data_IF_813284918954
#
_entry.id   IF_813284918954
#
_cell.length_a   1.000
_cell.length_b   1.000
_cell.length_c   1.000
_cell.angle_alpha   90.00
_cell.angle_beta   90.00
_cell.angle_gamma   90.00
#
_symmetry.space_group_name_H-M   'P 1'
#
loop_
_entity.id
_entity.type
_entity.pdbx_description
1 polymer ?
#
# COMPACT_ATOMS: atom_id res chain seq x y z
N UNK A 1 21.62 -18.46 18.19
CA UNK A 1 23.00 -18.36 18.21
C UNK A 1 23.05 -17.30 16.90
N UNK A 2 22.35 -17.79 15.38
CA UNK A 2 22.77 -17.28 14.62
C UNK A 2 22.12 -15.71 14.26
N UNK A 3 20.85 -15.59 14.63
CA UNK A 3 20.49 -13.90 14.99
C UNK A 3 21.73 -13.24 15.77
N UNK A 4 21.65 -13.71 17.38
CA UNK A 4 22.90 -12.52 17.83
C UNK A 4 24.53 -12.64 17.06
N UNK A 5 24.09 -13.02 16.45
CA UNK A 5 25.78 -13.00 15.76
C UNK A 5 25.71 -12.20 14.35
N UNK A 6 24.32 -11.99 13.51
CA UNK A 6 23.98 -11.09 12.92
C UNK A 6 23.66 -9.39 13.27
N UNK A 7 22.87 -9.53 14.54
CA UNK A 7 22.35 -8.34 15.08
C UNK A 7 23.76 -7.70 15.82
N UNK A 8 25.09 -8.75 16.47
CA UNK A 8 25.84 -7.96 17.03
C UNK A 8 27.00 -7.03 16.00
N UNK A 9 26.86 -7.04 14.69
CA UNK A 9 27.58 -6.54 13.50
C UNK A 9 27.04 -5.56 13.75
N UNK A 10 25.53 -4.78 14.44
CA UNK A 10 25.10 -3.48 13.71
C UNK A 10 24.89 -2.93 15.03
N UNK A 11 25.59 -3.78 16.22
CA UNK A 11 25.46 -3.13 17.67
C UNK A 11 26.41 -2.47 18.10
N UNK A 12 26.41 -0.93 17.15
CA UNK A 12 27.05 0.26 17.29
C UNK A 12 25.66 1.31 17.56
N UNK A 13 26.48 2.69 18.14
CA UNK A 13 25.22 3.59 18.36
C UNK A 13 25.10 4.61 17.13
N UNK A 14 25.67 3.81 15.45
CA UNK A 14 25.45 4.25 13.79
C UNK A 14 23.77 3.89 13.93
N UNK A 15 23.68 2.61 14.25
CA UNK A 15 22.38 1.66 13.51
C UNK A 15 21.29 1.43 14.54
N UNK A 16 19.98 2.09 13.93
CA UNK A 16 18.78 1.44 14.34
C UNK A 16 18.14 0.09 13.70
N UNK A 17 18.01 -0.60 15.02
CA UNK A 17 16.97 -1.48 14.75
C UNK A 17 15.64 -1.97 14.56
N UNK A 18 14.82 -2.23 14.03
CA UNK A 18 13.40 -1.68 13.85
C UNK A 18 13.06 -3.41 13.87
N UNK A 19 12.04 -3.52 14.29
CA UNK A 19 10.95 -5.02 14.04
C UNK A 19 10.88 -4.97 12.53
N UNK A 20 10.56 -5.82 11.79
CA UNK A 20 10.44 -6.26 10.34
C UNK A 20 9.42 -5.58 10.04
N UNK A 21 9.27 -4.29 8.89
CA UNK A 21 8.05 -4.02 8.59
C UNK A 21 6.93 -4.61 7.64
N UNK A 22 5.67 -4.47 7.61
CA UNK A 22 4.43 -4.61 7.40
C UNK A 22 3.98 -4.14 6.04
N UNK A 23 3.73 -4.13 5.17
CA UNK A 23 3.11 -3.26 4.11
C UNK A 23 2.13 -4.04 3.81
N UNK A 24 0.57 -4.09 3.98
CA UNK A 24 -0.47 -4.30 3.63
C UNK A 24 -1.31 -4.03 2.35
N UNK A 25 -0.33 -3.66 1.26
CA UNK A 25 -0.94 -2.68 0.13
C UNK A 25 0.37 -3.15 -0.89
N UNK A 26 0.37 -4.24 -1.34
CA UNK A 26 1.01 -4.17 -2.92
C UNK A 26 0.80 -5.21 -3.88
N UNK A 27 1.18 -5.04 -4.92
CA UNK A 27 1.32 -5.61 -6.37
C UNK A 27 2.46 -6.54 -6.78
N UNK A 28 2.38 -7.86 -6.39
CA UNK A 28 3.43 -8.60 -7.03
C UNK A 28 3.47 -9.41 -8.50
N UNK A 29 2.50 -8.45 -9.11
CA UNK A 29 1.88 -8.88 -10.57
C UNK A 29 2.34 -10.41 -10.97
N UNK A 30 2.43 -11.29 -9.79
CA UNK A 30 1.98 -12.56 -10.43
C UNK A 30 1.17 -13.47 -9.93
N UNK A 31 0.26 -14.23 -10.43
CA UNK A 31 0.63 -14.84 -11.54
C UNK A 31 -0.09 -13.87 -12.83
N UNK A 32 0.61 -13.80 -14.50
CA UNK A 32 0.04 -13.29 -15.09
C UNK A 32 0.64 -12.18 -15.74
N UNK A 33 1.66 -11.06 -14.90
CA UNK A 33 2.04 -9.94 -15.07
C UNK A 33 3.53 -9.96 -14.94
N UNK A 34 4.28 -11.24 -14.99
CA UNK A 34 5.48 -11.40 -14.70
C UNK A 34 6.51 -10.54 -15.06
N UNK A 35 6.11 -9.46 -16.44
CA UNK A 35 6.71 -9.16 -17.46
C UNK A 35 6.95 -7.21 -16.46
N UNK A 36 6.02 -7.35 -15.25
CA UNK A 36 6.28 -6.26 -14.67
C UNK A 36 6.54 -6.18 -13.43
N UNK A 37 6.67 -7.09 -12.60
CA UNK A 37 6.80 -7.75 -11.31
C UNK A 37 6.97 -9.26 -11.05
N UNK A 38 7.86 -9.53 -10.50
CA UNK A 38 7.50 -11.43 -9.68
C UNK A 38 7.76 -11.56 -8.53
N UNK A 39 7.20 -12.53 -7.57
CA UNK A 39 7.10 -12.59 -6.30
C UNK A 39 8.32 -12.72 -5.83
N UNK A 40 9.41 -13.30 -6.83
CA UNK A 40 10.92 -12.81 -6.31
C UNK A 40 11.56 -11.36 -6.30
N UNK A 41 11.69 -10.73 -7.62
CA UNK A 41 11.39 -9.50 -7.35
C UNK A 41 11.27 -8.89 -6.32
N UNK A 42 10.23 -8.46 -6.64
CA UNK A 42 9.31 -8.11 -5.50
C UNK A 42 8.96 -7.95 -4.18
N UNK A 43 9.08 -9.33 -3.56
CA UNK A 43 9.81 -9.69 -2.43
C UNK A 43 11.31 -9.10 -1.69
N UNK A 44 12.21 -9.21 -3.29
CA UNK A 44 13.66 -8.52 -2.66
C UNK A 44 13.52 -7.29 -2.37
N UNK A 45 12.45 -6.50 -3.24
CA UNK A 45 12.11 -5.04 -3.40
C UNK A 45 11.89 -4.77 -1.76
N UNK A 46 11.02 -5.67 -1.48
CA UNK A 46 10.44 -5.42 0.21
C UNK A 46 11.23 -5.44 0.87
N UNK A 47 12.06 -6.84 1.13
CA UNK A 47 13.43 -6.82 1.91
C UNK A 47 14.30 -5.27 1.54
N UNK A 48 14.68 -5.12 0.49
CA UNK A 48 15.51 -3.55 0.89
C UNK A 48 14.98 -3.03 1.16
N UNK A 49 13.85 -2.56 1.01
CA UNK A 49 12.59 -1.56 1.67
C UNK A 49 12.49 -1.74 3.20
N UNK A 50 13.13 -2.70 3.94
CA UNK A 50 12.69 -3.34 5.29
C UNK A 50 11.74 -3.71 5.70
N UNK A 51 10.99 -4.71 4.69
CA UNK A 51 10.01 -5.29 4.69
C UNK A 51 10.68 -6.47 4.74
N UNK A 52 9.51 -7.06 5.92
CA UNK A 52 9.42 -8.82 6.15
C UNK A 52 8.27 -9.36 6.23
N UNK A 53 6.79 -8.49 5.88
CA UNK A 53 5.44 -9.18 5.42
C UNK A 53 5.05 -7.75 4.53
N UNK A 54 4.39 -8.53 3.56
CA UNK A 54 3.22 -7.76 2.36
C UNK A 54 2.24 -8.41 2.54
N UNK A 55 1.46 -8.07 1.99
CA UNK A 55 0.19 -8.22 1.55
C UNK A 55 -0.17 -7.96 0.41
N UNK A 56 -0.25 -9.20 -0.73
CA UNK A 56 -0.34 -8.53 -1.95
C UNK A 56 -2.13 -8.63 -2.74
N UNK A 57 -2.23 -7.50 -3.33
CA UNK A 57 -3.57 -6.98 -4.23
C UNK A 57 -4.22 -8.11 -4.84
N UNK A 58 -5.28 -8.34 -5.34
CA UNK A 58 -5.60 -9.72 -6.19
C UNK A 58 -5.96 -9.06 -7.84
N UNK A 59 -5.45 -8.12 -7.86
CA UNK A 59 -5.29 -7.86 -9.26
C UNK A 59 -4.49 -8.71 -10.70
N UNK A 60 -4.64 -9.96 -10.58
CA UNK A 60 -3.52 -10.84 -11.18
C UNK A 60 -4.38 -11.64 -12.52
N UNK A 61 -4.01 -12.33 -12.86
CA UNK A 61 -4.47 -13.26 -14.12
C UNK A 61 -3.85 -14.85 -14.09
N UNK A 62 -4.45 -15.97 -13.66
CA UNK A 62 -6.08 -15.37 -13.00
C UNK A 62 -6.08 -14.37 -11.94
N UNK A 63 -7.31 -13.87 -11.37
CA UNK A 63 -8.04 -13.08 -10.74
C UNK A 63 -8.15 -14.35 -9.75
N UNK A 64 -7.58 -14.38 -8.26
CA UNK A 64 -7.79 -14.94 -7.21
C UNK A 64 -9.20 -15.25 -7.03
N UNK A 65 -9.88 -15.32 -7.27
CA UNK A 65 -11.28 -15.43 -7.20
C UNK A 65 -12.20 -16.94 -6.67
N UNK A 66 -11.13 -17.71 -6.58
CA UNK A 66 -12.03 -19.27 -6.32
C UNK A 66 -10.46 -19.67 -5.46
N UNK A 67 -10.14 -20.93 -4.55
CA UNK A 67 -9.29 -21.86 -4.07
C UNK A 67 -8.75 -22.12 -5.39
N UNK A 68 -9.22 -22.91 -6.61
CA UNK A 68 -8.12 -23.23 -7.79
C UNK A 68 -7.39 -22.13 -8.06
N UNK A 69 -7.38 -20.53 -8.25
CA UNK A 69 -6.81 -19.27 -8.63
C UNK A 69 -5.91 -19.48 -7.62
N UNK A 70 -6.27 -19.01 -6.71
CA UNK A 70 -5.54 -18.43 -5.08
C UNK A 70 -4.62 -19.63 -5.40
N UNK A 71 -4.82 -20.89 -5.76
CA UNK A 71 -3.60 -22.17 -4.97
C UNK A 71 -2.67 -21.68 -6.52
N UNK A 72 -2.82 -20.92 -7.27
CA UNK A 72 -1.59 -20.82 -8.58
C UNK A 72 -0.75 -20.21 -7.90
N UNK A 73 -1.07 -18.55 -6.87
CA UNK A 73 -0.45 -17.45 -6.26
C UNK A 73 0.24 -18.24 -5.25
N UNK A 74 -0.20 -19.06 -4.83
CA UNK A 74 -0.10 -19.73 -3.39
C UNK A 74 1.81 -20.75 -3.57
N UNK A 75 1.46 -21.13 -4.80
CA UNK A 75 2.41 -22.18 -5.21
C UNK A 75 3.79 -20.97 -5.68
N UNK A 76 4.08 -20.49 -6.35
CA UNK A 76 4.15 -19.01 -6.41
C UNK A 76 5.07 -18.51 -5.46
N UNK A 77 4.64 -17.65 -4.74
CA UNK A 77 4.83 -17.39 -3.27
C UNK A 77 5.70 -18.35 -2.76
N UNK A 78 5.16 -19.49 -2.06
CA UNK A 78 5.89 -20.86 -1.47
C UNK A 78 7.56 -21.30 -2.17
N UNK A 79 7.46 -20.79 -3.40
CA UNK A 79 8.77 -21.53 -4.28
C UNK A 79 9.47 -19.93 -4.09
N UNK A 80 8.80 -19.11 -4.30
CA UNK A 80 9.97 -17.50 -4.60
C UNK A 80 10.24 -16.72 -3.64
N UNK A 81 9.23 -16.38 -2.41
CA UNK A 81 9.26 -15.11 -1.78
C UNK A 81 10.42 -15.37 -1.01
N UNK A 82 10.74 -14.14 -0.80
CA UNK A 82 12.19 -13.72 0.15
C UNK A 82 11.50 -13.53 1.37
N UNK A 83 10.46 -12.45 1.46
CA UNK A 83 9.95 -12.52 3.11
C UNK A 83 8.28 -13.35 2.71
N UNK A 84 7.50 -12.76 3.69
CA UNK A 84 6.82 -13.69 4.06
C UNK A 84 5.21 -12.83 3.32
N UNK A 85 4.56 -13.20 2.64
CA UNK A 85 3.60 -13.07 1.67
C UNK A 85 2.00 -13.48 1.77
N UNK A 86 1.40 -12.66 1.74
CA UNK A 86 -0.44 -12.71 2.56
C UNK A 86 -1.32 -12.50 1.15
N UNK A 87 -1.63 -13.17 0.36
CA UNK A 87 -2.45 -12.93 -0.67
C UNK A 87 -4.03 -12.54 -0.28
N UNK A 88 -4.37 -11.36 -0.81
CA UNK A 88 -6.03 -11.68 -0.56
C UNK A 88 -6.30 -12.19 -1.41
N UNK A 89 -7.54 -12.83 -1.25
CA UNK A 89 -8.81 -12.89 -2.39
C UNK A 89 -9.62 -11.86 -3.26
N UNK A 90 -10.24 -12.10 -4.47
CA UNK A 90 -10.99 -11.01 -4.61
C UNK A 90 -12.46 -11.16 -4.21
N UNK A 91 -12.52 -10.17 -3.97
CA UNK A 91 -14.32 -9.80 -3.64
C UNK A 91 -15.44 -10.44 -4.24
N UNK A 92 -14.98 -9.90 -5.54
CA UNK A 92 -15.75 -10.50 -7.62
C UNK A 92 -15.13 -11.71 -7.67
N UNK A 93 -15.97 -12.25 -9.00
CA UNK A 93 -15.27 -12.68 -9.88
C UNK A 93 -14.83 -11.96 -10.65
N UNK A 94 -13.24 -12.50 -11.64
CA UNK A 94 -12.74 -11.74 -12.38
C UNK A 94 -12.32 -10.04 -12.30
N UNK A 95 -12.58 -9.56 -10.68
CA UNK A 95 -12.79 -7.99 -10.27
C UNK A 95 -14.00 -7.27 -11.13
N UNK A 96 -14.95 -8.05 -11.70
CA UNK A 96 -15.84 -7.25 -12.49
C UNK A 96 -17.39 -6.63 -11.41
N UNK A 97 -17.49 -6.71 -10.52
CA UNK A 97 -18.13 -6.13 -9.76
C UNK A 97 -19.50 -7.10 -9.73
N UNK A 98 -20.17 -7.89 -10.29
CA UNK A 98 -20.87 -8.54 -10.69
C UNK A 98 -21.47 -9.78 -9.84
N UNK A 99 -20.77 -10.39 -9.34
CA UNK A 99 -20.84 -12.05 -8.85
C UNK A 99 -19.90 -11.89 -7.42
N UNK A 100 -20.35 -12.31 -6.43
CA UNK A 100 -19.23 -13.01 -5.63
C UNK A 100 -18.13 -13.63 -5.88
N UNK A 101 -17.10 -13.77 -5.52
CA UNK A 101 -15.69 -14.07 -5.69
C UNK A 101 -16.30 -15.61 -4.32
N UNK A 102 -15.43 -16.96 -4.25
CA UNK A 102 -15.67 -17.91 -3.20
C UNK A 102 -15.08 -17.90 -2.29
N UNK A 103 -15.46 -16.42 -1.94
CA UNK A 103 -14.83 -16.13 0.02
C UNK A 103 -15.18 -17.28 0.89
N UNK A 104 -15.85 -17.90 1.05
CA UNK A 104 -16.59 -19.30 1.96
C UNK A 104 -15.46 -20.33 1.95
N UNK A 105 -14.79 -20.35 0.71
CA UNK A 105 -13.57 -21.58 0.34
C UNK A 105 -12.34 -20.99 0.72
N UNK A 106 -11.67 -19.95 0.16
CA UNK A 106 -10.97 -18.85 0.43
C UNK A 106 -10.42 -18.28 1.72
N UNK A 107 -11.50 -17.92 2.26
CA UNK A 107 -11.38 -17.00 3.70
C UNK A 107 -10.11 -17.62 4.52
N UNK A 108 -9.64 -18.88 4.38
CA UNK A 108 -8.84 -19.27 5.38
C UNK A 108 -7.73 -19.46 5.14
N UNK A 109 -7.50 -18.84 3.81
CA UNK A 109 -6.23 -19.18 2.70
C UNK A 109 -5.92 -17.59 2.82
N UNK A 110 -6.46 -16.53 2.91
CA UNK A 110 -5.97 -15.18 2.62
C UNK A 110 -5.80 -14.51 3.69
N UNK A 111 -4.88 -13.23 3.68
CA UNK A 111 -5.10 -12.30 4.74
C UNK A 111 -6.80 -11.27 4.60
N UNK A 112 -7.08 -10.70 3.65
CA UNK A 112 -8.57 -10.38 3.92
C UNK A 112 -9.07 -10.67 1.84
N UNK A 113 -10.31 -9.87 1.91
CA UNK A 113 -10.73 -10.00 0.80
C UNK A 113 -10.62 -8.02 -0.19
N UNK A 114 -10.53 -8.14 -1.11
CA UNK A 114 -10.34 -6.94 -1.92
C UNK A 114 -10.82 -7.10 -3.55
N UNK A 115 -11.54 -5.99 -3.73
CA UNK A 115 -11.23 -5.82 -5.09
C UNK A 115 -10.57 -4.04 -5.93
N UNK A 116 -9.31 -3.99 -5.41
CA UNK A 116 -7.96 -3.49 -5.73
C UNK A 116 -8.04 -2.82 -6.46
N UNK A 117 -8.21 -1.60 -6.77
CA UNK A 117 -8.21 -1.40 -8.24
C UNK A 117 -9.68 -0.53 -8.91
N UNK A 118 -10.55 -1.08 -8.45
CA UNK A 118 -12.12 -1.08 -8.45
C UNK A 118 -12.91 -0.70 -7.41
N UNK A 119 -13.41 0.21 -7.57
CA UNK A 119 -14.74 0.36 -7.15
C UNK A 119 -15.92 -0.60 -7.35
N UNK A 120 -16.07 -1.50 -5.99
CA UNK A 120 -17.53 -2.07 -6.28
C UNK A 120 -19.17 -1.52 -6.46
N UNK A 121 -19.52 -0.68 -7.12
CA UNK A 121 -20.58 0.34 -7.13
C UNK A 121 -21.54 -0.46 -7.14
N UNK A 122 -22.01 -1.88 -7.12
CA UNK A 122 -23.35 -1.97 -6.76
C UNK A 122 -23.56 -2.50 -5.37
N UNK A 123 -23.83 -1.53 -4.68
CA UNK A 123 -23.87 -1.46 -2.70
C UNK A 123 -24.87 -2.81 -2.32
N UNK A 124 -25.89 -3.57 -2.97
CA UNK A 124 -26.39 -4.81 -2.42
C UNK A 124 -24.95 -5.73 -2.63
N UNK A 125 -24.50 -6.04 -3.69
CA UNK A 125 -22.95 -6.68 -3.70
C UNK A 125 -22.32 -6.50 -2.63
N UNK A 126 -21.77 -5.20 -2.63
CA UNK A 126 -20.91 -4.83 -1.22
C UNK A 126 -21.71 -5.35 0.11
N UNK A 127 -22.62 -4.67 0.09
CA UNK A 127 -23.06 -5.45 1.57
C UNK A 127 -23.07 -7.23 1.95
N UNK A 128 -23.28 -7.84 0.71
CA UNK A 128 -23.43 -9.45 0.80
C UNK A 128 -21.85 -9.80 1.15
N UNK A 129 -21.08 -8.62 0.46
CA UNK A 129 -19.42 -9.23 0.46
C UNK A 129 -18.86 -9.18 2.10
N UNK A 130 -19.68 -7.65 2.54
CA UNK A 130 -19.58 -7.32 4.14
C UNK A 130 -20.03 -8.47 4.62
N UNK A 131 -21.35 -8.92 4.64
CA UNK A 131 -21.68 -9.77 5.56
C UNK A 131 -20.98 -11.38 5.41
N UNK A 132 -20.46 -11.86 4.43
CA UNK A 132 -19.55 -13.12 4.12
C UNK A 132 -18.24 -12.77 5.04
N UNK A 133 -17.53 -11.52 4.60
CA UNK A 133 -16.45 -11.06 5.27
C UNK A 133 -16.31 -10.78 6.90
N UNK A 134 -17.60 -10.88 7.16
CA UNK A 134 -18.35 -10.98 9.11
C UNK A 134 -18.43 -12.47 9.34
N UNK A 135 -18.84 -12.93 8.39
CA UNK A 135 -19.06 -14.37 8.88
C UNK A 135 -18.08 -14.96 9.14
N UNK A 136 -16.70 -14.90 8.51
CA UNK A 136 -15.82 -15.52 8.05
C UNK A 136 -14.23 -14.90 8.99
N UNK A 137 -14.87 -13.86 9.81
CA UNK A 137 -14.05 -13.05 10.39
C UNK A 137 -12.80 -12.09 9.79
N UNK A 138 -12.95 -12.13 8.34
CA UNK A 138 -11.75 -11.27 7.76
C UNK A 138 -12.39 -9.97 7.34
N UNK A 139 -11.02 -9.07 7.18
CA UNK A 139 -11.43 -7.50 6.75
C UNK A 139 -11.74 -7.70 5.22
N UNK A 140 -12.46 -7.02 4.84
CA UNK A 140 -12.70 -6.12 3.26
C UNK A 140 -12.00 -4.82 3.18
N UNK A 141 -10.93 -5.21 2.14
CA UNK A 141 -9.90 -3.83 1.68
C UNK A 141 -10.55 -3.08 0.74
N UNK A 142 -10.91 -2.15 0.79
CA UNK A 142 -11.51 -1.62 -0.39
C UNK A 142 -11.21 -0.05 -1.07
N UNK A 143 -10.33 -0.22 -2.28
CA UNK A 143 -10.16 1.01 -3.04
C UNK A 143 -11.73 1.67 -3.39
N UNK A 144 -11.50 2.32 -2.83
CA UNK A 144 -13.33 3.18 -2.81
C UNK A 144 -13.34 4.29 -4.20
N UNK A 145 -13.98 4.23 -4.85
CA UNK A 145 -13.98 5.00 -6.56
C UNK A 145 -15.58 4.99 -6.95
N UNK A 146 -16.19 6.00 -7.06
CA UNK A 146 -17.76 6.17 -7.49
C UNK A 146 -16.99 6.44 -9.53
N UNK A 147 -16.95 5.31 -10.03
CA UNK A 147 -16.07 5.50 -11.35
C UNK A 147 -17.09 6.38 -12.06
N UNK A 148 -18.67 6.49 -11.99
CA UNK A 148 -19.35 7.44 -12.57
C UNK A 148 -18.82 9.07 -12.16
N UNK A 149 -18.18 9.20 -11.37
CA UNK A 149 -17.54 10.40 -11.17
C UNK A 149 -16.19 10.92 -11.92
N UNK A 150 -15.71 9.84 -12.33
CA UNK A 150 -14.05 9.69 -12.74
C UNK A 150 -14.23 11.42 -13.74
N UNK A 151 -15.19 10.30 -15.05
CA UNK A 151 -15.24 11.10 -16.42
C UNK A 151 -14.18 10.72 -17.42
N UNK A 152 -12.96 9.81 -17.44
CA UNK A 152 -12.11 9.98 -17.43
C UNK A 152 -11.13 10.50 -17.65
N UNK A 153 -10.90 11.10 -15.81
CA UNK A 153 -9.94 11.73 -15.46
C UNK A 153 -8.78 10.57 -15.23
N UNK A 154 -7.71 11.50 -15.08
CA UNK A 154 -6.32 10.52 -14.44
C UNK A 154 -5.00 11.51 -13.82
N UNK A 155 -5.38 12.38 -13.44
CA UNK A 155 -4.81 13.39 -12.09
C UNK A 155 -5.64 14.02 -11.37
N UNK A 156 -5.18 14.68 -10.47
CA UNK A 156 -6.16 15.64 -9.34
C UNK A 156 -7.04 16.67 -10.16
N UNK A 157 -8.17 17.12 -9.97
CA UNK A 157 -9.25 17.91 -10.55
C UNK A 157 -8.49 19.42 -9.64
N UNK A 158 -7.23 19.41 -9.65
CA UNK A 158 -6.81 20.41 -9.23
C UNK A 158 -6.01 21.97 -10.37
N UNK A 159 -4.93 22.60 -9.46
CA UNK A 159 -4.80 23.74 -9.86
C UNK A 159 -3.94 23.12 -11.47
N UNK A 160 -3.12 22.15 -11.46
CA UNK A 160 -2.36 21.31 -12.25
C UNK A 160 -3.22 21.27 -13.44
N UNK A 161 -3.76 20.49 -13.41
CA UNK A 161 -5.01 20.08 -14.67
C UNK A 161 -5.42 21.09 -15.21
N UNK A 162 -6.06 22.09 -14.61
CA UNK A 162 -6.40 23.29 -15.70
C UNK A 162 -5.79 23.86 -16.25
N UNK A 163 -4.48 24.39 -15.51
CA UNK A 163 -3.67 25.22 -16.27
C UNK A 163 -2.57 24.23 -17.01
N UNK A 164 -2.50 22.99 -17.08
CA UNK A 164 -2.23 22.64 -18.50
C UNK A 164 -3.15 21.44 -19.38
N UNK A 165 -4.47 21.50 -18.97
CA UNK A 165 -5.28 21.00 -19.79
C UNK A 165 -5.63 19.51 -19.41
N UNK A 166 -5.32 18.83 -18.58
CA UNK A 166 -5.53 17.49 -18.43
C UNK A 166 -6.88 17.45 -17.94
N UNK A 167 -7.74 15.77 -17.90
CA UNK A 167 -8.61 15.74 -17.27
C UNK A 167 -8.49 15.19 -15.90
N UNK A 168 -8.64 16.13 -14.73
CA UNK A 168 -9.39 16.13 -13.75
C UNK A 168 -9.72 14.61 -12.96
N UNK A 169 -9.99 14.00 -11.96
CA UNK A 169 -10.40 13.60 -10.79
C UNK A 169 -10.80 13.88 -9.86
N UNK A 170 -12.35 14.24 -9.32
CA UNK A 170 -13.17 14.91 -8.67
C UNK A 170 -12.65 14.24 -7.23
N UNK A 171 -12.72 14.96 -5.97
CA UNK A 171 -12.38 14.27 -4.60
C UNK A 171 -13.82 13.22 -4.04
N UNK A 172 -14.87 13.94 -4.84
CA UNK A 172 -15.96 13.14 -4.55
C UNK A 172 -16.18 12.09 -5.11
N UNK A 173 -15.17 11.09 -6.03
CA UNK A 173 -14.88 10.01 -6.80
C UNK A 173 -14.23 9.13 -5.34
N UNK A 174 -13.64 9.55 -4.42
CA UNK A 174 -13.23 8.74 -3.55
C UNK A 174 -14.00 8.73 -2.20
N UNK A 175 -14.31 9.77 -1.53
CA UNK A 175 -14.90 10.11 -0.21
C UNK A 175 -16.41 9.70 -0.23
N UNK A 176 -17.11 9.66 -1.09
CA UNK A 176 -18.85 9.09 -1.63
C UNK A 176 -18.82 8.04 -1.67
N UNK A 177 -18.21 6.88 -1.92
CA UNK A 177 -17.79 5.57 -1.59
C UNK A 177 -17.21 5.34 -0.12
N UNK A 178 -16.23 6.05 0.22
CA UNK A 178 -16.14 5.69 1.79
C UNK A 178 -17.40 5.99 2.70
N UNK A 179 -17.99 7.29 2.46
CA UNK A 179 -19.63 7.55 3.17
C UNK A 179 -20.50 6.51 2.80
N UNK A 180 -20.47 5.96 1.89
CA UNK A 180 -21.66 4.91 1.23
C UNK A 180 -21.37 3.86 2.33
N UNK A 181 -20.03 3.13 2.12
CA UNK A 181 -19.29 1.73 2.75
C UNK A 181 -19.51 1.65 4.36
N UNK A 182 -18.96 3.17 4.75
CA UNK A 182 -19.10 3.46 6.11
C UNK A 182 -20.83 2.69 6.93
N UNK A 183 -21.79 3.21 6.15
CA UNK A 183 -22.87 3.01 6.50
C UNK A 183 -23.11 1.47 6.11
N UNK A 184 -22.49 0.53 5.00
CA UNK A 184 -22.34 -0.36 5.30
C UNK A 184 -21.77 -1.22 6.29
N UNK A 185 -20.61 -1.19 6.78
CA UNK A 185 -19.56 -1.33 7.25
C UNK A 185 -20.53 -1.40 8.87
N UNK A 186 -21.43 -0.12 9.30
CA UNK A 186 -22.31 0.25 10.54
C UNK A 186 -23.35 -1.04 10.86
N UNK A 187 -23.74 -1.29 9.70
CA UNK A 187 -25.11 -2.07 9.01
C UNK A 187 -24.93 -3.51 9.56
N UNK A 188 -23.57 -3.68 8.93
CA UNK A 188 -23.25 -5.26 8.42
C UNK A 188 -22.27 -5.89 9.96
N UNK A 189 -21.73 -4.96 10.29
CA UNK A 189 -20.57 -5.02 11.72
C UNK A 189 -19.49 -5.98 11.16
N UNK A 190 -19.22 -5.18 9.97
CA UNK A 190 -17.89 -6.05 9.21
C UNK A 190 -16.79 -5.14 9.59
N UNK A 191 -15.92 -5.64 9.62
CA UNK A 191 -14.26 -5.25 9.58
C UNK A 191 -13.97 -4.95 8.52
N UNK A 192 -13.56 -3.36 7.81
CA UNK A 192 -13.94 -2.36 7.10
C UNK A 192 -12.28 -1.49 6.66
N UNK A 193 -11.45 -2.02 5.69
CA UNK A 193 -10.09 -1.58 5.69
C UNK A 193 -10.38 -0.22 4.05
N UNK A 194 -9.97 1.18 4.40
CA UNK A 194 -10.20 1.83 3.54
C UNK A 194 -8.83 2.00 2.79
N UNK A 195 -8.67 0.96 1.62
CA UNK A 195 -7.25 1.29 0.95
C UNK A 195 -6.74 3.00 0.57
N UNK A 196 -5.31 3.25 0.62
CA UNK A 196 -4.80 4.72 0.19
C UNK A 196 -5.61 5.89 0.14
N UNK A 197 -6.18 6.23 1.33
CA UNK A 197 -6.99 7.87 1.23
C UNK A 197 -6.05 8.65 0.85
N UNK A 198 -6.62 9.34 -0.29
CA UNK A 198 -6.05 10.82 -0.38
C UNK A 198 -6.64 11.94 -0.12
N UNK A 199 -8.04 12.00 0.11
CA UNK A 199 -8.77 13.34 0.24
C UNK A 199 -9.37 13.84 1.84
N UNK A 200 -8.95 14.99 2.08
CA UNK A 200 -9.60 15.65 3.71
C UNK A 200 -10.76 14.81 4.01
N UNK A 201 -11.91 14.85 3.04
CA UNK A 201 -13.09 14.54 3.34
C UNK A 201 -12.98 13.25 4.18
N UNK A 202 -12.48 12.36 2.80
CA UNK A 202 -12.53 10.92 3.50
C UNK A 202 -11.32 10.85 4.67
N UNK A 203 -10.73 11.31 5.27
CA UNK A 203 -9.95 11.66 6.69
C UNK A 203 -11.25 11.69 7.95
N UNK A 204 -11.75 12.72 7.27
CA UNK A 204 -12.91 13.26 8.40
C UNK A 204 -14.47 12.74 8.37
N UNK A 205 -14.65 11.36 7.40
CA UNK A 205 -15.88 10.63 7.21
C UNK A 205 -14.59 9.47 8.23
N UNK A 206 -13.63 8.59 8.02
CA UNK A 206 -13.18 7.35 9.33
C UNK A 206 -13.05 8.17 10.29
N UNK A 207 -12.38 9.65 10.94
CA UNK A 207 -12.62 9.99 11.79
C UNK A 207 -13.65 9.89 12.70
N UNK A 208 -15.01 10.37 12.41
CA UNK A 208 -16.22 10.24 12.61
C UNK A 208 -16.46 8.81 12.78
N UNK A 209 -16.59 7.83 11.88
CA UNK A 209 -16.82 6.44 12.09
C UNK A 209 -16.19 5.83 13.25
N UNK A 210 -14.84 5.85 13.31
CA UNK A 210 -14.35 5.02 14.65
C UNK A 210 -14.96 5.90 15.44
N UNK A 211 -15.15 6.92 16.13
CA UNK A 211 -15.78 7.65 17.40
C UNK A 211 -16.90 7.09 17.43
N UNK A 212 -17.62 6.91 16.45
CA UNK A 212 -19.61 6.29 16.36
C UNK A 212 -18.86 4.92 16.62
N UNK A 213 -17.56 4.08 17.09
CA UNK A 213 -17.68 3.02 17.12
C UNK A 213 -17.63 2.05 15.91
N UNK A 214 -17.33 2.11 14.92
CA UNK A 214 -18.10 1.38 13.63
C UNK A 214 -16.40 0.70 13.41
N UNK A 215 -16.15 -0.73 12.91
CA UNK A 215 -15.03 -1.21 12.88
C UNK A 215 -14.60 -1.07 11.75
N UNK A 216 -14.01 0.76 11.77
CA UNK A 216 -13.39 0.60 10.31
C UNK A 216 -11.62 1.29 10.56
N UNK A 217 -11.08 0.60 9.50
CA UNK A 217 -9.94 0.98 9.38
C UNK A 217 -9.20 1.89 7.99
N UNK A 218 -8.23 2.59 8.05
CA UNK A 218 -7.80 3.05 6.98
C UNK A 218 -6.61 2.93 6.89
N UNK A 219 -5.44 3.05 5.15
CA UNK A 219 -4.27 3.32 5.08
C UNK A 219 -3.85 4.61 4.25
N UNK A 220 -3.06 4.86 4.32
CA UNK A 220 -2.37 6.24 3.21
C UNK A 220 -1.23 5.97 2.99
N UNK A 221 -0.57 6.68 2.15
CA UNK A 221 0.79 6.15 1.46
C UNK A 221 1.65 7.50 1.71
N UNK A 222 2.60 7.39 1.28
CA UNK A 222 3.77 8.30 1.75
C UNK A 222 3.92 9.63 0.36
N UNK A 223 3.31 8.57 -0.60
CA UNK A 223 3.13 10.00 -2.01
C UNK A 223 2.16 11.05 -1.73
N UNK A 224 1.11 10.28 -0.60
CA UNK A 224 0.17 11.62 -0.61
C UNK A 224 0.62 12.37 0.79
N UNK A 225 1.33 11.96 1.64
CA UNK A 225 1.87 12.84 2.67
C UNK A 225 3.33 13.88 2.24
N UNK A 226 3.51 13.58 1.14
CA UNK A 226 4.63 14.23 0.95
C UNK A 226 4.61 15.68 -0.21
N UNK A 227 3.99 14.83 -1.60
CA UNK A 227 3.55 15.71 -2.56
C UNK A 227 2.13 16.20 -2.47
N UNK A 228 1.88 17.04 -3.52
CA UNK A 228 0.91 17.93 -3.91
C UNK A 228 0.75 18.12 -5.44
N UNK A 229 -0.67 18.20 -5.53
CA UNK A 229 -0.78 18.64 -7.45
C UNK A 229 0.10 19.46 -7.38
N UNK A 230 0.79 20.45 -7.31
CA UNK A 230 1.84 21.31 -7.42
C UNK A 230 3.12 20.98 -7.76
N UNK A 231 3.24 19.97 -7.68
CA UNK A 231 4.48 18.90 -7.51
C UNK A 231 4.52 18.52 -8.43
N UNK A 232 3.35 17.76 -9.51
CA UNK A 232 3.20 17.27 -10.72
C UNK A 232 4.02 17.64 -11.71
N UNK A 233 4.67 16.85 -12.72
CA UNK A 233 5.17 17.32 -14.29
C UNK A 233 4.53 16.23 -14.77
N UNK A 234 5.15 16.45 -16.38
CA UNK A 234 4.50 15.75 -17.52
C UNK A 234 5.15 14.17 -17.83
N UNK A 235 5.07 13.90 -16.71
CA UNK A 235 6.29 12.58 -16.74
C UNK A 235 4.82 11.35 -16.15
N UNK A 236 5.18 10.15 -16.49
CA UNK A 236 4.68 9.12 -15.92
C UNK A 236 4.86 8.71 -14.60
N UNK A 237 5.80 8.59 -13.92
CA UNK A 237 5.82 9.11 -12.34
C UNK A 237 5.41 9.59 -11.45
N UNK A 238 4.50 10.71 -11.96
CA UNK A 238 3.22 11.90 -11.09
C UNK A 238 2.04 10.74 -11.17
N UNK A 239 2.15 9.69 -11.70
CA UNK A 239 0.98 9.06 -12.80
C UNK A 239 0.55 7.65 -11.63
N UNK A 240 -0.31 7.61 -10.47
CA UNK A 240 -0.93 6.95 -9.79
C UNK A 240 -2.09 6.84 -9.18
N UNK A 241 -2.97 6.08 -8.34
CA UNK A 241 -4.30 6.14 -8.64
C UNK A 241 -4.66 5.57 -7.16
N UNK A 242 -5.33 6.55 -6.09
CA UNK A 242 -5.83 7.57 -6.14
C UNK A 242 -4.93 9.12 -7.14
N UNK A 243 -5.39 10.06 -7.58
CA UNK A 243 -3.90 11.06 -7.86
C UNK A 243 -3.81 11.52 -6.31
N UNK A 244 -2.31 12.06 -6.71
CA UNK A 244 -1.85 13.20 -5.32
C UNK A 244 -2.42 14.27 -5.83
N UNK A 245 -3.08 15.11 -4.53
CA UNK A 245 -4.30 15.91 -4.58
C UNK A 245 -3.62 17.06 -3.72
N UNK A 246 -4.18 17.92 -3.54
CA UNK A 246 -4.15 19.66 -2.95
C UNK A 246 -3.43 19.58 -1.97
N UNK A 247 -2.82 20.52 -1.28
CA UNK A 247 -2.28 20.79 -0.38
C UNK A 247 -3.32 21.03 0.73
N UNK A 248 -4.24 21.30 0.51
CA UNK A 248 -5.26 21.13 1.95
C UNK A 248 -5.54 19.72 2.01
N UNK A 249 -5.67 18.51 1.07
CA UNK A 249 -6.36 17.53 1.33
C UNK A 249 -4.54 16.62 2.01
N UNK A 250 -3.32 17.20 1.34
CA UNK A 250 -2.21 16.67 2.13
C UNK A 250 -2.10 16.76 3.80
N UNK A 251 -2.54 18.11 4.34
CA UNK A 251 -2.14 18.67 5.20
C UNK A 251 -3.28 17.69 5.87
N UNK A 252 -4.46 17.97 5.96
CA UNK A 252 -5.51 16.78 6.64
C UNK A 252 -5.00 15.54 6.83
N UNK A 253 -4.33 14.65 5.48
CA UNK A 253 -3.48 13.27 6.08
C UNK A 253 -2.88 13.31 6.95
N UNK A 254 -1.75 14.19 6.98
CA UNK A 254 -0.57 14.31 7.74
C UNK A 254 -1.23 14.35 9.78
N UNK A 255 -2.31 15.35 9.47
CA UNK A 255 -2.88 15.58 10.73
C UNK A 255 -3.52 14.49 10.74
N UNK A 256 -4.76 13.47 10.26
CA UNK A 256 -5.24 12.29 10.43
C UNK A 256 -4.36 11.11 10.69
N UNK A 257 -2.92 10.83 10.21
CA UNK A 257 -1.69 10.38 10.29
C UNK A 257 -1.11 10.32 11.77
N UNK A 258 -1.34 11.02 12.30
CA UNK A 258 -0.13 12.12 13.32
C UNK A 258 -1.34 11.69 14.45
N UNK A 259 -2.79 11.94 14.51
CA UNK A 259 -3.80 11.66 15.89
C UNK A 259 -4.18 10.38 15.63
N UNK A 260 -3.55 9.07 14.28
CA UNK A 260 -4.09 7.71 14.96
C UNK A 260 -5.56 7.48 14.17
N UNK A 261 -6.30 8.22 13.55
CA UNK A 261 -7.23 8.21 12.35
C UNK A 261 -7.06 7.58 11.22
N UNK A 262 -5.70 7.88 10.62
CA UNK A 262 -5.32 6.69 9.25
C UNK A 262 -4.22 6.02 10.35
N UNK A 263 -4.71 4.55 9.99
CA UNK A 263 -3.82 3.32 10.68
C UNK A 263 -2.55 2.66 10.48
N UNK A 264 -2.39 2.79 8.80
CA UNK A 264 -1.50 2.06 8.26
C UNK A 264 -0.78 3.20 7.52
N UNK A 265 0.69 3.19 7.25
CA UNK A 265 1.24 3.67 5.93
C UNK A 265 1.30 2.34 5.32
N UNK A 266 0.98 2.63 3.78
CA UNK A 266 1.17 1.22 2.91
C UNK A 266 1.71 1.84 1.70
N UNK A 267 2.42 1.09 0.72
CA UNK A 267 2.48 1.85 -0.13
C UNK A 267 2.55 1.99 -1.14
N UNK A 268 1.44 1.26 -1.72
CA UNK A 268 0.42 0.65 -3.07
C UNK A 268 1.42 0.49 -3.97
N UNK A 269 2.47 -0.03 -3.80
CA UNK A 269 3.92 -0.74 -4.60
C UNK A 269 2.98 -1.64 -5.59
N UNK A 270 3.01 -0.56 -6.91
CA UNK A 270 2.34 -1.10 -8.35
C UNK A 270 3.37 -0.96 -9.56
N UNK A 271 4.37 -2.24 -9.63
CA UNK A 271 5.71 -2.00 -10.71
C UNK A 271 4.58 -1.96 -11.96
N UNK A 272 5.08 -1.28 -12.85
CA UNK A 272 4.87 -1.06 -14.58
C UNK A 272 6.02 -1.52 -15.44
N UNK A 273 5.82 -2.06 -16.33
CA UNK A 273 7.36 -1.74 -17.25
C UNK A 273 7.25 -0.89 -17.79
N UNK A 274 8.26 -0.58 -18.38
CA UNK A 274 9.02 0.82 -19.13
C UNK A 274 7.70 1.15 -19.87
N UNK A 275 7.53 -0.03 -21.14
CA UNK A 275 6.72 0.73 -22.29
C UNK A 275 5.28 0.88 -21.54
N UNK A 276 4.90 0.78 -20.76
CA UNK A 276 3.77 1.23 -19.74
C UNK A 276 3.93 2.79 -19.43
N UNK A 277 4.76 2.55 -18.82
CA UNK A 277 5.01 4.06 -18.35
C UNK A 277 5.92 5.00 -19.29
N UNK A 278 5.80 4.77 -20.20
CA UNK A 278 6.59 5.49 -21.34
C UNK A 278 5.94 6.69 -21.98
N UNK A 279 4.64 6.60 -22.29
CA UNK A 279 3.33 7.70 -22.81
C UNK A 279 2.80 8.21 -22.08
N UNK A 280 3.67 9.15 -21.62
CA UNK A 280 3.45 10.16 -21.10
C UNK A 280 2.34 10.38 -19.74
N UNK A 281 1.86 11.53 -18.97
CA UNK A 281 1.26 11.77 -18.32
C UNK A 281 -0.18 11.03 -18.17
N UNK A 282 -0.96 11.24 -19.47
CA UNK A 282 -2.23 10.64 -19.96
C UNK A 282 -2.48 9.98 -20.10
N UNK A 283 -1.43 9.07 -20.80
CA UNK A 283 -1.56 7.72 -21.64
C UNK A 283 -1.13 6.71 -20.53
N UNK A 284 0.20 6.70 -19.93
CA UNK A 284 0.69 5.88 -19.10
C UNK A 284 -0.24 4.94 -18.03
N UNK A 285 -0.01 4.01 -17.74
CA UNK A 285 -0.65 3.19 -16.66
C UNK A 285 -0.53 3.38 -15.00
N UNK A 286 -1.19 3.85 -14.81
CA UNK A 286 -1.25 4.27 -13.33
C UNK A 286 -0.77 3.02 -12.76
N UNK A 287 0.38 3.65 -11.51
CA UNK A 287 0.70 3.20 -10.09
C UNK A 287 2.30 3.53 -10.54
N UNK A 288 3.09 3.28 -9.24
CA UNK A 288 4.00 4.15 -8.66
C UNK A 288 5.03 2.65 -7.85
N UNK A 289 6.37 2.57 -8.00
CA UNK A 289 6.72 2.02 -6.86
C UNK A 289 7.12 2.39 -5.63
N UNK A 290 7.27 2.07 -4.31
CA UNK A 290 7.35 2.86 -3.53
C UNK A 290 7.72 1.58 -1.69
N UNK A 291 8.29 0.80 -2.23
CA UNK A 291 8.39 -0.32 -1.44
C UNK A 291 9.90 0.13 -0.64
N UNK A 292 10.81 0.37 -1.59
CA UNK A 292 12.32 1.17 -1.29
C UNK A 292 12.66 2.29 -1.46
N UNK A 293 11.58 3.20 -1.30
CA UNK A 293 11.87 4.70 -1.20
C UNK A 293 10.61 5.08 0.31
N UNK A 294 9.51 4.24 0.82
CA UNK A 294 8.70 4.68 1.84
C UNK A 294 8.95 5.53 3.03
N UNK A 295 9.97 4.40 3.79
CA UNK A 295 10.56 4.90 5.41
C UNK A 295 11.63 5.97 4.93
N UNK A 296 12.56 6.23 4.47
CA UNK A 296 13.50 7.01 3.78
C UNK A 296 12.72 8.59 3.31
N UNK A 297 12.13 8.43 2.62
CA UNK A 297 10.91 9.64 2.81
C UNK A 297 10.09 10.35 3.40
N UNK A 298 9.59 9.56 3.89
CA UNK A 298 8.91 9.72 5.53
C UNK A 298 9.43 10.27 6.90
N UNK A 299 10.62 9.55 6.76
CA UNK A 299 11.69 9.79 8.30
C UNK A 299 12.13 11.09 7.68
N UNK A 300 12.64 11.91 6.44
CA UNK A 300 13.12 12.79 5.89
C UNK A 300 12.22 14.04 5.95
N UNK A 301 10.84 13.56 5.17
CA UNK A 301 10.03 14.84 5.21
C UNK A 301 9.33 14.68 6.04
N UNK A 302 8.90 13.98 6.79
CA UNK A 302 7.67 13.79 8.49
C UNK A 302 8.64 13.40 9.97
N UNK A 303 9.29 12.87 10.12
CA UNK A 303 10.15 12.54 11.14
C UNK A 303 11.57 13.67 11.53
N UNK A 304 12.18 13.75 10.88
CA UNK A 304 13.32 14.97 10.62
C UNK A 304 12.58 16.39 10.85
N UNK A 305 11.34 16.54 10.38
CA UNK A 305 10.93 18.00 10.37
C UNK A 305 9.53 18.18 11.73
N UNK A 306 10.00 16.80 12.31
CA UNK A 306 8.67 17.17 13.60
C UNK A 306 7.49 17.08 13.20
N UNK A 307 6.79 16.56 12.27
CA UNK A 307 5.15 16.87 11.86
C UNK A 307 4.92 15.41 12.55
N UNK A 308 5.43 13.89 12.37
CA UNK A 308 5.06 13.13 12.86
C UNK A 308 6.18 12.41 13.79
N UNK A 309 6.10 11.33 15.16
CA UNK A 309 7.24 10.78 15.71
C UNK A 309 7.29 9.60 15.03
N UNK A 310 8.48 8.84 15.34
CA UNK A 310 9.67 7.92 14.62
C UNK A 310 8.16 6.70 15.43
N UNK A 311 7.78 6.94 16.85
CA UNK A 311 7.08 6.05 17.40
C UNK A 311 5.64 5.73 16.34
N UNK A 312 5.21 6.54 15.73
CA UNK A 312 3.98 6.56 15.42
C UNK A 312 3.87 6.25 13.94
N UNK A 313 5.71 6.15 13.33
CA UNK A 313 6.08 5.99 11.68
C UNK A 313 5.58 4.46 12.13
N UNK A 314 6.68 3.65 13.15
CA UNK A 314 7.06 2.74 13.58
C UNK A 314 5.27 1.19 13.58
N UNK A 315 4.78 1.96 14.55
CA UNK A 315 3.20 1.74 14.90
C UNK A 315 2.53 1.43 13.74
N UNK A 316 2.55 2.19 12.33
CA UNK A 316 1.89 2.22 11.07
C UNK A 316 2.24 1.44 10.23
N UNK A 317 3.88 0.93 10.49
CA UNK A 317 4.49 -0.26 9.77
C UNK A 317 4.82 -1.47 10.60
N UNK A 318 4.40 -1.55 11.51
CA UNK A 318 4.72 -2.54 12.15
C UNK A 318 3.79 -3.38 12.64
N UNK A 319 2.99 -2.47 13.73
CA UNK A 319 2.13 -2.90 14.50
C UNK A 319 0.27 -2.83 14.10
N UNK A 320 -0.24 -1.92 13.84
CA UNK A 320 -1.49 -1.69 13.44
C UNK A 320 -1.72 -2.49 12.06
N UNK A 321 -0.78 -2.21 11.09
CA UNK A 321 -1.38 -3.56 9.96
C UNK A 321 -1.40 -5.01 10.24
N UNK A 322 -0.49 -5.45 11.12
CA UNK A 322 -0.34 -6.86 11.63
C UNK A 322 -1.79 -7.08 12.85
N UNK A 323 -2.15 -6.09 13.48
CA UNK A 323 -3.36 -6.27 14.36
C UNK A 323 -4.46 -6.43 13.36
N UNK A 324 -4.62 -5.44 11.99
CA UNK A 324 -5.94 -4.70 11.41
C UNK A 324 -6.30 -6.46 10.69
N UNK A 325 -5.30 -7.06 10.09
CA UNK A 325 -5.37 -8.36 8.98
C UNK A 325 -5.02 -9.86 10.25
N UNK A 326 -5.02 -9.47 11.37
CA UNK A 326 -4.42 -10.79 11.94
C UNK A 326 -3.09 -11.68 11.85
N UNK A 327 -2.37 -10.79 10.97
CA UNK A 327 -0.69 -11.43 10.93
C UNK A 327 0.27 -11.62 12.51
N UNK A 328 0.67 -12.84 12.79
CA UNK A 328 1.42 -12.54 13.76
C UNK A 328 2.67 -11.33 14.09
N UNK A 329 3.40 -11.48 14.88
CA UNK A 329 4.44 -10.43 14.89
C UNK A 329 5.72 -11.62 14.83
N UNK A 330 6.63 -11.93 14.31
CA UNK A 330 7.66 -12.58 13.71
C UNK A 330 8.91 -11.76 14.69
N UNK A 331 8.87 -12.76 15.96
CA UNK A 331 10.03 -11.97 17.19
C UNK A 331 11.54 -12.30 15.99
N UNK A 332 11.89 -12.92 15.11
CA UNK A 332 13.12 -12.95 14.71
C UNK A 332 13.20 -12.25 13.38
N UNK A 333 11.93 -11.49 13.06
CA UNK A 333 12.26 -10.50 12.03
C UNK A 333 12.66 -9.16 12.51
N UNK A 334 13.57 -8.45 12.04
CA UNK A 334 14.28 -7.15 12.06
C UNK A 334 14.77 -6.47 10.63
N UNK A 335 14.77 -4.91 10.90
CA UNK A 335 15.52 -4.37 9.87
C UNK A 335 15.93 -3.15 10.49
N UNK A 336 17.46 -2.94 9.96
CA UNK A 336 18.42 -2.28 10.59
C UNK A 336 19.11 -0.95 9.54
N UNK A 337 18.92 0.13 9.95
CA UNK A 337 18.81 1.48 9.59
C UNK A 337 20.39 2.32 9.97
N UNK A 338 20.92 2.91 8.86
CA UNK A 338 21.26 3.99 9.35
C UNK A 338 20.64 5.46 9.23
N UNK A 339 20.28 6.02 10.38
CA UNK A 339 19.76 6.90 9.88
C UNK A 339 20.42 8.36 9.75
N UNK A 340 21.47 8.43 9.92
CA UNK A 340 22.63 9.45 9.63
C UNK A 340 22.84 9.64 8.27
N UNK A 341 22.67 8.53 7.58
CA UNK A 341 22.91 8.32 6.25
C UNK A 341 22.58 9.38 5.15
N UNK A 342 22.93 10.10 4.67
CA UNK A 342 22.28 10.85 3.17
C UNK A 342 22.56 10.22 2.28
N UNK A 343 21.61 10.26 1.18
CA UNK A 343 22.16 9.62 0.30
C UNK A 343 20.66 10.10 -1.12
N UNK A 344 21.18 9.99 -2.22
CA UNK A 344 20.12 10.32 -3.07
C UNK A 344 19.24 9.04 -3.71
N UNK A 345 18.36 8.95 -4.19
CA UNK A 345 17.45 7.61 -4.39
C UNK A 345 17.43 7.88 -5.85
N UNK A 346 18.40 6.89 -6.41
CA UNK A 346 18.32 6.44 -7.67
C UNK A 346 17.51 5.05 -7.87
N UNK A 347 16.14 5.37 -8.64
CA UNK A 347 15.64 4.50 -8.97
C UNK A 347 15.87 3.14 -9.89
N UNK A 348 17.29 3.78 -10.56
CA UNK A 348 18.05 2.49 -11.37
C UNK A 348 18.77 1.39 -10.52
N UNK A 349 18.93 1.88 -9.22
CA UNK A 349 19.51 0.93 -8.04
C UNK A 349 18.85 0.22 -7.12
N UNK A 350 17.52 0.49 -8.10
CA UNK A 350 16.30 -0.73 -7.01
C UNK A 350 16.60 -2.18 -7.49
N UNK A 351 15.77 -2.95 -6.84
CA UNK A 351 15.51 -4.84 -7.01
C UNK A 351 14.06 -4.64 -7.85
N UNK A 352 13.48 -4.04 -7.50
CA UNK A 352 11.96 -4.08 -8.18
C UNK A 352 12.52 -4.09 -9.67
N UNK A 353 11.33 -4.91 -10.47
CA UNK A 353 11.46 -4.98 -12.12
C UNK A 353 11.53 -3.53 -12.22
N UNK A 354 10.66 -2.55 -12.15
CA UNK A 354 10.05 -1.37 -12.47
C UNK A 354 10.93 -0.15 -11.98
N UNK A 355 10.40 1.03 -12.10
CA UNK A 355 11.89 2.31 -11.80
C UNK A 355 11.29 3.84 -11.46
N UNK A 356 9.55 3.61 -12.11
CA UNK A 356 8.66 4.30 -12.17
C UNK A 356 8.59 4.98 -10.70
N UNK A 357 8.67 5.93 -9.81
CA UNK A 357 9.02 6.40 -9.10
C UNK A 357 9.18 8.22 -9.26
N UNK A 358 8.02 8.94 -8.29
CA UNK A 358 8.23 10.35 -7.84
C UNK A 358 9.62 10.88 -6.93
N UNK A 359 10.12 9.52 -6.37
CA UNK A 359 11.15 10.40 -4.71
C UNK A 359 12.38 9.85 -5.80
N UNK A 360 12.65 9.56 -7.19
CA UNK A 360 13.87 9.32 -7.86
C UNK A 360 14.44 10.29 -8.56
N UNK A 361 15.61 10.70 -7.48
CA UNK A 361 16.69 12.48 -7.54
C UNK A 361 16.35 12.95 -6.05
N UNK A 362 15.32 12.41 -5.15
CA UNK A 362 15.35 13.17 -4.04
C UNK A 362 16.78 12.79 -2.97
N UNK A 363 16.86 14.01 -2.42
CA UNK A 363 18.29 13.72 -1.15
C UNK A 363 17.22 13.04 -0.07
N UNK A 364 17.43 11.86 1.04
CA UNK A 364 16.58 11.40 2.25
C UNK A 364 17.84 11.34 3.04
N UNK A 365 17.50 10.93 4.25
CA UNK A 365 17.99 10.05 4.86
C UNK A 365 17.86 8.99 5.57
N UNK A 366 18.15 7.99 6.53
CA UNK A 366 17.74 6.78 7.31
C UNK A 366 17.85 5.43 5.87
N UNK A 367 18.85 5.06 5.90
CA UNK A 367 19.01 3.75 4.81
C UNK A 367 18.75 2.80 5.53
N UNK A 368 18.53 1.91 4.83
CA UNK A 368 18.14 0.77 5.05
C UNK A 368 19.62 -0.21 4.61
N UNK A 369 20.05 -0.95 5.75
CA UNK A 369 21.51 -1.45 5.30
C UNK A 369 21.39 -3.23 5.86
N UNK A 370 20.18 -3.62 6.40
CA UNK A 370 20.19 -4.82 6.28
C UNK A 370 18.55 -5.26 6.68
N UNK A 371 18.01 -6.22 6.62
CA UNK A 371 16.88 -7.09 6.50
C UNK A 371 17.21 -8.58 6.98
N UNK A 372 16.33 -8.84 8.19
CA UNK A 372 16.65 -10.33 9.01
C UNK A 372 14.99 -10.58 8.65
N UNK A 373 14.60 -11.59 8.20
CA UNK A 373 13.53 -12.55 8.02
C UNK A 373 13.62 -13.93 8.27
N UNK A 374 13.08 -14.17 9.40
CA UNK A 374 12.69 -15.72 10.04
C UNK A 374 14.39 -15.77 10.56
N UNK A 375 15.29 -15.10 11.40
CA UNK A 375 16.18 -15.26 12.02
C UNK A 375 17.31 -15.17 10.84
N UNK A 376 17.05 -15.12 9.38
CA UNK A 376 18.08 -15.02 8.24
C UNK A 376 18.04 -13.39 7.76
N UNK A 377 19.77 -13.38 7.38
CA UNK A 377 20.06 -12.44 6.44
C UNK A 377 19.07 -12.61 4.95
N UNK A 378 17.71 -11.49 4.76
CA UNK A 378 17.54 -12.11 3.81
C UNK A 378 17.21 -10.95 2.16
N UNK A 379 18.18 -9.46 2.81
CA UNK A 379 18.98 -8.74 2.41
C UNK A 379 20.11 -7.95 2.89
N UNK A 380 21.08 -7.34 2.45
CA UNK A 380 21.89 -7.02 2.74
C UNK A 380 22.84 -5.55 1.96
N UNK A 381 23.12 -4.79 2.55
CA UNK A 381 23.78 -3.66 1.82
C UNK A 381 25.60 -4.15 1.30
N UNK A 382 25.34 -3.84 0.21
CA UNK A 382 27.43 -4.28 -0.21
C UNK A 382 28.05 -3.65 0.55
N UNK A 383 29.34 -4.00 1.14
CA UNK A 383 30.22 -2.80 1.69
C UNK A 383 31.45 -2.96 0.45
#
# INVERSE_FOLDING_TARGET
MLLDEHLSLYNSNRFTIFPGFCDVHVHFREPGFSYKGTIESESMAAAHGGYTTVCTMPNLNPVPDSLEHLQIEQNLIDKYAKISVYPFGSLTKEEKGKELSDIAEMHSKVCGFSDDGKGVQNELLMKEAMMLCKQYNKVLSAHCEVESLVHGGYIHDGEYARNHGHKGICSESEWKEVERDILLAKETGCAYHVCHISTKESVELIRQAKKDGIAITCETAPHYLIFTDADLQEDARWKMYPPIRSKEDKLALIEGYRDGTIDCLATDHAPHSVEEKSRGLKNSANGIIGLETAFPSVYTHLIKTGEVSLERVIDSLVYAPRKIFSIPVNPKDFTIYDLEEEYIIHSDTFLSKARSTPFDGMNVFGKCVATIHDGNIVWEESK
#
